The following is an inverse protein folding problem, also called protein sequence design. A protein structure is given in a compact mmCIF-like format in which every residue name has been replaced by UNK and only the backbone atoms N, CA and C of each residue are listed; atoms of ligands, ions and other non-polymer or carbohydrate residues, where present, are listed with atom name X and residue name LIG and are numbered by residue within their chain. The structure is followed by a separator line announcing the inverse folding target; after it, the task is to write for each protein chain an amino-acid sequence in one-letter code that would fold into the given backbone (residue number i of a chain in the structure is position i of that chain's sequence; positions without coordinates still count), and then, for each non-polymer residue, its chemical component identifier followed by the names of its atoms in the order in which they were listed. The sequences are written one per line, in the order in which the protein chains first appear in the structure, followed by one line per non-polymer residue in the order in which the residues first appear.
data_IF_995806939970
#
_entry.id   IF_995806939970
#
_cell.length_a   1.000
_cell.length_b   1.000
_cell.length_c   1.000
_cell.angle_alpha   90.00
_cell.angle_beta   90.00
_cell.angle_gamma   90.00
#
_symmetry.space_group_name_H-M   'P 1'
#
loop_
_entity.id
_entity.type
_entity.pdbx_description
1 polymer ?
#
# COMPACT_ATOMS: atom_id res chain seq x y z
N UNK A 1 7.04 43.27 -5.85
CA UNK A 1 6.61 42.41 -5.95
C UNK A 1 7.73 41.00 -4.81
N UNK A 2 6.99 40.88 -3.77
CA UNK A 2 7.32 39.78 -2.55
C UNK A 2 8.06 38.57 -3.01
N UNK A 3 8.97 38.03 -3.15
CA UNK A 3 9.29 36.30 -3.27
C UNK A 3 8.74 35.94 -1.88
N UNK A 4 7.96 34.73 -2.25
CA UNK A 4 7.98 34.13 -1.06
C UNK A 4 8.68 32.64 -1.23
N UNK A 5 9.84 33.26 -0.84
CA UNK A 5 10.56 31.43 -0.78
C UNK A 5 9.80 30.74 0.31
N UNK A 6 9.85 29.60 -0.81
CA UNK A 6 9.22 28.12 -0.07
C UNK A 6 9.85 27.40 0.65
N UNK A 7 9.07 26.87 1.07
CA UNK A 7 9.65 26.12 2.44
C UNK A 7 10.70 25.09 2.68
N UNK A 8 12.07 25.24 2.89
CA UNK A 8 13.26 24.98 3.56
C UNK A 8 13.17 23.54 3.10
N UNK A 9 14.09 22.10 3.24
CA UNK A 9 14.17 21.05 3.31
C UNK A 9 14.30 20.39 4.72
N UNK A 10 14.57 21.69 5.09
CA UNK A 10 14.68 21.68 7.40
C UNK A 10 12.97 21.38 7.28
N UNK A 11 12.48 22.56 6.76
CA UNK A 11 11.18 22.85 7.13
C UNK A 11 10.10 21.50 7.19
N UNK A 12 10.45 20.79 5.35
CA UNK A 12 10.05 20.00 5.07
C UNK A 12 10.32 18.58 6.32
N UNK A 13 11.09 18.39 6.47
CA UNK A 13 11.33 17.51 7.39
C UNK A 13 11.01 17.46 8.84
N UNK A 14 10.84 18.50 9.52
CA UNK A 14 9.68 18.97 10.73
C UNK A 14 8.24 18.94 10.49
N UNK A 15 7.76 19.17 9.21
CA UNK A 15 6.44 18.74 9.20
C UNK A 15 6.25 17.43 8.93
N UNK A 16 6.89 16.58 7.96
CA UNK A 16 6.30 15.60 8.14
C UNK A 16 6.94 14.90 9.71
N UNK A 17 8.01 14.86 10.55
CA UNK A 17 7.87 14.43 11.56
C UNK A 17 6.73 15.16 12.81
N UNK A 18 6.35 15.85 12.70
CA UNK A 18 4.94 16.37 13.60
C UNK A 18 3.79 16.35 13.06
N UNK A 19 4.10 15.53 11.41
CA UNK A 19 2.59 14.99 11.73
C UNK A 19 2.41 13.54 11.61
N UNK A 20 3.57 12.20 11.25
CA UNK A 20 3.75 11.31 12.41
C UNK A 20 4.10 11.41 13.83
N UNK A 21 4.45 12.26 14.55
CA UNK A 21 4.23 12.26 15.76
C UNK A 21 2.47 12.89 16.76
N UNK A 22 2.20 13.05 15.35
CA UNK A 22 0.52 13.75 15.81
C UNK A 22 -0.42 12.37 15.31
N UNK A 23 0.00 11.65 14.15
CA UNK A 23 -0.57 10.54 14.49
C UNK A 23 -0.19 9.29 15.27
N UNK A 24 0.84 9.68 15.73
CA UNK A 24 1.33 8.07 17.01
C UNK A 24 0.48 8.58 17.84
N UNK A 25 0.33 9.98 18.29
CA UNK A 25 -0.24 10.65 19.58
C UNK A 25 -1.69 9.99 19.34
N UNK A 26 -2.32 10.06 18.18
CA UNK A 26 -3.83 9.94 18.38
C UNK A 26 -4.16 8.39 18.22
N UNK A 27 -3.43 7.59 17.64
CA UNK A 27 -2.87 6.24 18.06
C UNK A 27 -2.98 5.60 19.67
N UNK A 28 -2.02 6.71 20.28
CA UNK A 28 -2.20 6.18 22.22
C UNK A 28 -3.33 6.86 22.50
N UNK A 29 -4.00 8.29 22.08
CA UNK A 29 -4.93 8.32 22.44
C UNK A 29 -6.31 7.66 22.68
N UNK A 30 -6.44 6.56 21.64
CA UNK A 30 -7.66 5.66 21.25
C UNK A 30 -8.92 6.58 20.11
N UNK A 31 -8.28 7.82 20.17
CA UNK A 31 -9.03 8.52 19.22
C UNK A 31 -9.70 7.52 17.79
N UNK A 32 -10.79 7.46 17.88
CA UNK A 32 -11.30 7.34 16.44
C UNK A 32 -10.76 7.90 15.11
N UNK A 33 -9.92 7.38 14.65
CA UNK A 33 -9.15 7.69 13.34
C UNK A 33 -10.23 7.45 12.17
N UNK A 34 -11.15 8.10 11.76
CA UNK A 34 -11.61 8.08 10.41
C UNK A 34 -10.83 8.40 8.81
N UNK A 35 -9.38 8.50 8.91
CA UNK A 35 -9.06 8.46 8.06
C UNK A 35 -7.60 7.21 7.41
N UNK A 36 -6.88 6.03 8.33
CA UNK A 36 -6.46 5.43 7.72
C UNK A 36 -6.23 4.13 8.56
N UNK A 37 -7.05 2.81 7.76
CA UNK A 37 -7.42 1.38 8.35
C UNK A 37 -7.26 0.45 7.76
N UNK A 38 -6.96 -1.08 8.16
CA UNK A 38 -7.31 -2.07 7.50
C UNK A 38 -8.56 -2.14 6.96
N UNK A 39 -8.96 -2.65 6.07
CA UNK A 39 -10.24 -2.71 5.46
C UNK A 39 -10.79 -3.87 6.99
N UNK A 40 -12.24 -3.37 7.45
CA UNK A 40 -12.84 -4.17 8.56
C UNK A 40 -12.13 -4.06 9.66
N UNK A 41 -11.03 -3.60 9.55
CA UNK A 41 -9.77 -3.61 11.26
C UNK A 41 -9.29 -5.07 11.07
N UNK A 42 -9.26 -5.89 10.00
CA UNK A 42 -8.49 -7.10 10.07
C UNK A 42 -7.72 -7.41 8.96
N UNK A 43 -6.49 -8.21 8.67
CA UNK A 43 -5.50 -8.54 7.79
C UNK A 43 -6.48 -9.40 6.93
N UNK A 44 -6.57 -9.36 5.71
CA UNK A 44 -7.29 -10.48 4.65
C UNK A 44 -6.45 -9.89 3.59
N UNK A 45 -6.39 -11.00 2.60
CA UNK A 45 -5.90 -11.27 1.63
C UNK A 45 -6.87 -10.94 0.12
N UNK A 46 -6.99 -9.94 -0.31
CA UNK A 46 -7.33 -10.16 -1.79
C UNK A 46 -6.35 -10.10 -3.24
N UNK A 47 -7.38 -10.77 -4.02
CA UNK A 47 -6.89 -10.52 -5.33
C UNK A 47 -7.89 -9.42 -6.73
N UNK A 48 -7.41 -8.83 -7.17
CA UNK A 48 -7.55 -7.46 -7.64
C UNK A 48 -7.72 -8.33 -9.06
N UNK A 49 -8.95 -8.01 -9.47
CA UNK A 49 -9.08 -8.56 -10.75
C UNK A 49 -8.21 -8.38 -12.29
N UNK A 50 -7.71 -9.11 -13.23
CA UNK A 50 -6.72 -8.44 -14.05
C UNK A 50 -7.08 -7.44 -14.84
N UNK A 51 -8.46 -7.74 -15.84
CA UNK A 51 -8.62 -6.58 -16.10
C UNK A 51 -8.54 -5.13 -15.44
N UNK A 52 -8.67 -5.02 -14.21
CA UNK A 52 -9.02 -3.77 -13.74
C UNK A 52 -7.15 -3.04 -13.44
N UNK A 53 -6.67 -4.30 -13.40
CA UNK A 53 -5.04 -3.84 -13.10
C UNK A 53 -4.25 -3.57 -14.60
N UNK A 54 -4.51 -4.21 -15.77
CA UNK A 54 -4.60 -3.39 -16.82
C UNK A 54 -4.90 -2.86 -17.62
N UNK A 55 -5.60 -2.09 -17.36
CA UNK A 55 -6.97 -0.53 -17.04
C UNK A 55 -5.73 0.17 -15.79
N UNK A 56 -5.68 0.09 -14.76
CA UNK A 56 -4.56 1.13 -14.49
C UNK A 56 -3.45 1.22 -15.32
N UNK A 57 -2.59 -0.13 -15.32
CA UNK A 57 -1.34 -0.09 -15.69
C UNK A 57 -1.04 0.42 -17.01
N UNK A 58 -2.17 1.16 -17.75
CA UNK A 58 -2.41 2.23 -19.68
C UNK A 58 -1.72 3.27 -18.93
N UNK A 59 -2.14 3.48 -17.40
CA UNK A 59 -1.91 4.86 -17.12
C UNK A 59 -0.56 5.00 -16.54
N UNK A 60 -0.55 4.16 -15.68
CA UNK A 60 1.14 3.57 -14.92
C UNK A 60 2.10 2.31 -15.15
N UNK A 61 3.04 2.55 -15.06
CA UNK A 61 3.66 1.57 -15.69
C UNK A 61 4.62 0.92 -14.45
N UNK A 62 4.34 1.34 -13.28
CA UNK A 62 4.49 0.70 -11.64
C UNK A 62 3.30 -0.32 -11.44
N UNK A 63 2.33 -0.08 -11.95
CA UNK A 63 1.37 -1.22 -11.31
C UNK A 63 1.71 -2.43 -11.78
N UNK A 64 1.98 -3.28 -11.32
CA UNK A 64 2.70 -4.72 -11.59
C UNK A 64 1.29 -5.85 -12.50
N UNK A 65 1.54 -6.33 -13.37
CA UNK A 65 0.70 -7.13 -13.90
C UNK A 65 1.57 -8.50 -14.30
N UNK A 66 2.31 -8.54 -13.00
CA UNK A 66 2.72 -10.19 -12.90
C UNK A 66 1.65 -11.23 -12.71
N UNK A 67 1.90 -12.25 -13.64
CA UNK A 67 1.20 -13.48 -13.82
C UNK A 67 1.32 -14.61 -13.28
N UNK A 68 2.46 -14.59 -12.61
CA UNK A 68 3.30 -15.61 -11.94
C UNK A 68 2.88 -16.44 -10.80
N UNK A 69 1.82 -15.54 -10.18
CA UNK A 69 1.15 -15.96 -8.96
C UNK A 69 -0.09 -14.85 -9.58
N UNK A 70 -1.54 -15.38 -8.33
CA UNK A 70 -2.32 -14.10 -8.15
C UNK A 70 -1.78 -13.14 -7.72
N UNK A 71 -2.66 -11.86 -8.08
CA UNK A 71 -2.25 -10.56 -7.43
C UNK A 71 -2.69 -10.46 -6.50
N UNK A 72 -2.17 -11.06 -5.35
CA UNK A 72 -2.56 -10.79 -3.86
C UNK A 72 -1.70 -9.91 -2.65
N UNK A 73 -2.93 -8.82 -2.18
CA UNK A 73 -2.57 -7.88 -1.37
C UNK A 73 -3.07 -7.80 -0.09
N UNK A 74 -3.25 -6.66 0.59
CA UNK A 74 -4.00 -6.78 1.84
C UNK A 74 -4.70 -5.20 1.69
N UNK A 75 -5.59 -4.88 1.61
CA UNK A 75 -6.89 -3.76 1.47
C UNK A 75 -6.36 -2.89 2.63
N UNK A 76 -6.33 -1.55 2.86
CA UNK A 76 -5.99 0.16 3.58
C UNK A 76 -7.18 0.68 2.99
N UNK A 77 -7.80 1.46 3.71
CA UNK A 77 -8.83 2.68 3.31
C UNK A 77 -8.23 3.30 3.75
N UNK A 78 -7.86 4.52 3.16
CA UNK A 78 -7.02 6.05 2.98
C UNK A 78 -8.03 6.76 2.89
N UNK A 79 -8.44 7.96 3.12
CA UNK A 79 -9.17 9.15 3.12
C UNK A 79 -10.40 8.93 2.10
N UNK A 80 -11.25 7.44 2.36
CA UNK A 80 -12.57 6.81 1.89
C UNK A 80 -12.19 6.22 0.38
N UNK A 81 -10.74 5.83 0.22
CA UNK A 81 -10.58 5.15 -1.00
C UNK A 81 -9.86 4.03 -0.28
N UNK A 82 -9.96 2.84 -1.05
CA UNK A 82 -9.16 1.71 -1.08
C UNK A 82 -8.04 1.49 -1.49
N UNK A 83 -7.15 0.81 -1.26
CA UNK A 83 -6.17 0.35 -1.55
C UNK A 83 -5.47 -0.93 -1.38
N UNK A 84 -5.23 -1.58 -2.32
CA UNK A 84 -4.51 -2.94 -2.42
C UNK A 84 -3.16 -2.42 -2.49
N UNK A 85 -2.69 -3.25 -1.06
CA UNK A 85 -1.37 -3.25 -1.44
C UNK A 85 -0.38 -4.70 -1.48
N UNK A 86 0.52 -4.92 -2.35
CA UNK A 86 0.54 -6.22 -2.77
C UNK A 86 1.13 -6.24 -2.39
N UNK A 87 1.34 -8.10 -1.81
CA UNK A 87 2.66 -8.75 -1.88
C UNK A 87 3.98 -9.50 -3.00
N UNK A 88 5.08 -9.48 -2.43
CA UNK A 88 6.07 -10.18 -3.07
C UNK A 88 6.52 -11.48 -2.51
N UNK A 89 6.94 -12.70 -3.26
CA UNK A 89 7.58 -13.63 -2.63
C UNK A 89 9.13 -13.05 -3.30
N UNK A 90 9.63 -12.26 -3.71
CA UNK A 90 10.56 -11.36 -4.03
C UNK A 90 11.54 -10.45 -3.51
N UNK A 91 11.18 -10.72 -2.35
CA UNK A 91 11.28 -9.78 -0.76
C UNK A 91 12.93 -9.16 -1.25
N UNK A 92 14.05 -9.40 -1.79
CA UNK A 92 14.82 -8.96 -2.02
C UNK A 92 15.19 -8.62 -3.55
N UNK A 93 16.23 -7.48 -4.03
CA UNK A 93 16.04 -6.96 -5.31
C UNK A 93 16.81 -7.93 -5.95
N UNK A 94 17.05 -8.07 -7.53
CA UNK A 94 17.89 -8.72 -8.27
C UNK A 94 19.03 -8.88 -7.93
N UNK A 95 20.02 -7.80 -7.57
CA UNK A 95 21.03 -7.69 -7.09
C UNK A 95 21.64 -8.44 -5.57
N UNK A 96 20.67 -8.75 -5.11
CA UNK A 96 20.74 -9.56 -3.55
C UNK A 96 20.47 -8.41 -2.55
N UNK A 97 20.26 -7.29 -2.68
CA UNK A 97 20.33 -5.92 -2.05
C UNK A 97 18.46 -5.72 -1.04
N UNK A 98 18.55 -5.74 0.11
CA UNK A 98 17.12 -5.13 0.92
C UNK A 98 16.61 -3.99 -0.39
N UNK A 99 15.05 -4.19 -0.36
CA UNK A 99 14.38 -3.14 -0.79
C UNK A 99 14.25 -2.19 -0.37
N UNK A 100 13.26 -0.93 -0.99
CA UNK A 100 13.70 0.16 0.02
C UNK A 100 12.60 0.18 1.36
N UNK A 101 13.36 0.77 2.25
CA UNK A 101 12.94 0.27 3.74
C UNK A 101 11.67 1.64 3.91
N UNK A 102 11.72 2.61 3.13
CA UNK A 102 10.83 3.17 3.13
C UNK A 102 9.43 2.61 2.91
N UNK A 103 9.14 2.15 1.88
CA UNK A 103 7.75 1.64 0.61
C UNK A 103 8.09 0.49 1.36
N UNK A 104 8.63 -0.59 1.68
CA UNK A 104 8.49 -1.81 2.11
C UNK A 104 8.46 -2.30 3.23
N UNK A 105 7.47 -3.07 3.72
CA UNK A 105 7.34 -4.13 5.39
C UNK A 105 8.05 -5.74 4.60
N UNK A 106 8.83 -5.89 5.46
CA UNK A 106 9.32 -7.22 4.93
C UNK A 106 8.46 -8.34 5.89
N UNK A 107 8.17 -9.75 5.53
CA UNK A 107 7.34 -10.76 6.08
C UNK A 107 8.21 -11.79 6.04
N UNK A 108 8.57 -12.29 7.26
CA UNK A 108 9.25 -13.09 7.79
C UNK A 108 8.12 -14.71 8.25
N UNK A 109 8.74 -15.52 8.00
CA UNK A 109 8.15 -16.92 8.95
C UNK A 109 8.53 -17.17 10.24
N UNK A 110 8.03 -18.16 11.18
CA UNK A 110 8.69 -18.17 12.57
C UNK A 110 9.62 -19.12 12.69
N UNK A 111 10.55 -18.95 11.44
CA UNK A 111 11.88 -19.26 11.96
C UNK A 111 13.03 -17.73 11.64
N UNK A 112 12.08 -16.94 11.33
CA UNK A 112 13.38 -15.62 11.24
C UNK A 112 13.89 -15.21 9.79
N UNK A 113 13.42 -16.20 8.69
CA UNK A 113 13.87 -16.05 7.34
C UNK A 113 12.87 -14.97 6.45
N UNK A 114 13.27 -13.93 5.74
CA UNK A 114 12.97 -13.43 5.02
C UNK A 114 12.24 -14.03 3.66
N UNK A 115 10.67 -14.01 3.72
CA UNK A 115 9.85 -14.88 2.80
C UNK A 115 9.52 -14.12 1.94
N UNK A 116 8.69 -13.05 2.35
CA UNK A 116 7.90 -12.28 1.56
C UNK A 116 8.60 -10.68 1.52
N UNK A 117 7.61 -9.88 0.82
CA UNK A 117 7.74 -8.20 1.54
C UNK A 117 5.47 -7.40 0.93
N UNK A 118 5.45 -6.59 1.58
CA UNK A 118 4.37 -5.71 0.71
C UNK A 118 5.10 -4.88 0.49
N UNK A 119 4.28 -3.67 -0.64
CA UNK A 119 5.10 -3.32 -1.52
C UNK A 119 4.45 -1.65 -1.76
N UNK A 120 4.01 -1.29 -0.83
CA UNK A 120 3.66 0.16 -0.49
C UNK A 120 3.76 1.31 -1.62
N UNK A 121 4.84 1.54 -2.34
CA UNK A 121 4.92 2.22 -3.10
C UNK A 121 4.56 1.44 -4.89
N UNK A 122 4.21 0.37 -4.61
CA UNK A 122 2.98 -0.36 -5.47
C UNK A 122 1.44 -0.74 -5.06
N UNK A 123 1.27 0.30 -4.36
CA UNK A 123 -0.34 0.12 -3.96
C UNK A 123 -0.97 0.59 -4.94
N UNK A 124 -2.39 0.65 -5.35
CA UNK A 124 -3.42 0.74 -6.09
C UNK A 124 -4.38 1.38 -5.28
N UNK A 125 -5.28 1.94 -6.16
CA UNK A 125 -6.76 2.50 -5.56
C UNK A 125 -7.58 1.68 -6.20
N UNK A 126 -8.64 0.77 -5.71
CA UNK A 126 -9.40 0.13 -5.99
C UNK A 126 -10.84 0.12 -5.65
N UNK A 127 -11.69 -0.03 -6.50
CA UNK A 127 -13.06 -0.40 -5.84
C UNK A 127 -13.16 -1.91 -5.38
N UNK A 128 -13.94 -2.11 -4.31
CA UNK A 128 -14.25 -3.05 -3.91
C UNK A 128 -14.64 -4.25 -4.58
N UNK A 129 -15.51 -3.95 -5.55
CA UNK A 129 -16.16 -4.95 -6.67
C UNK A 129 -15.12 -5.62 -7.22
N UNK A 130 -13.97 -4.67 -7.68
CA UNK A 130 -13.06 -5.71 -8.00
C UNK A 130 -11.85 -5.88 -7.35
N UNK A 131 -12.34 -6.66 -6.31
CA UNK A 131 -11.53 -7.29 -5.40
C UNK A 131 -12.21 -8.62 -4.87
N UNK A 132 -11.73 -9.39 -4.85
CA UNK A 132 -12.13 -10.76 -4.63
C UNK A 132 -11.19 -11.37 -3.61
N UNK A 133 -11.79 -11.42 -2.48
CA UNK A 133 -11.43 -12.29 -0.77
C UNK A 133 -10.59 -13.51 -1.28
N UNK A 134 -9.26 -13.86 -1.21
CA UNK A 134 -8.73 -14.94 -1.34
C UNK A 134 -9.13 -16.16 -0.16
N UNK A 135 -9.65 -17.53 -0.44
CA UNK A 135 -9.94 -18.63 -0.04
C UNK A 135 -8.34 -18.77 0.43
N UNK A 136 -7.73 -18.92 1.48
CA UNK A 136 -6.35 -19.49 1.56
C UNK A 136 -6.65 -20.92 1.51
N UNK A 137 -7.47 -21.46 2.30
CA UNK A 137 -7.71 -22.98 2.16
C UNK A 137 -7.92 -23.61 0.99
N UNK A 138 -8.02 -22.81 0.02
CA UNK A 138 -8.18 -23.58 -1.47
C UNK A 138 -7.23 -23.19 -2.10
N UNK A 139 -5.93 -22.32 -1.72
CA UNK A 139 -4.72 -22.19 -3.04
C UNK A 139 -3.90 -23.20 -2.54
N UNK A 140 -2.99 -23.19 -3.42
CA UNK A 140 -1.72 -24.25 -3.78
C UNK A 140 -0.87 -24.47 -3.01
N UNK A 141 -0.80 -22.95 -2.40
CA UNK A 141 0.45 -22.46 -1.66
C UNK A 141 -0.23 -21.92 0.04
N UNK A 142 -0.68 -22.61 0.47
CA UNK A 142 -1.51 -22.15 1.29
C UNK A 142 -1.05 -21.92 2.67
N UNK A 143 0.37 -22.92 2.63
CA UNK A 143 1.41 -22.62 3.79
C UNK A 143 2.45 -21.71 4.03
N UNK A 144 2.55 -20.84 2.66
CA UNK A 144 3.10 -19.97 2.73
C UNK A 144 2.02 -18.48 2.81
N UNK A 145 1.30 -18.59 2.28
CA UNK A 145 -0.18 -17.85 3.02
C UNK A 145 -0.18 -17.33 4.11
N UNK A 146 -0.73 -18.69 4.54
CA UNK A 146 -0.47 -18.52 6.42
C UNK A 146 0.67 -18.20 7.25
N UNK A 147 1.72 -18.53 6.81
CA UNK A 147 3.44 -18.06 6.96
C UNK A 147 2.60 -16.17 6.84
N UNK A 148 2.57 -15.91 5.74
CA UNK A 148 2.79 -14.34 5.32
C UNK A 148 1.56 -13.39 6.37
N UNK A 149 0.28 -14.58 6.19
CA UNK A 149 -1.22 -14.13 7.19
C UNK A 149 -0.50 -13.87 8.63
N UNK A 150 0.16 -14.92 9.22
CA UNK A 150 0.28 -14.96 10.60
C UNK A 150 1.88 -13.99 11.22
N UNK A 151 2.61 -13.03 10.37
CA UNK A 151 3.07 -12.53 10.48
C UNK A 151 2.72 -11.17 10.29
N UNK A 152 1.76 -10.78 9.46
CA UNK A 152 1.22 -9.69 9.16
C UNK A 152 -0.09 -8.81 10.33
N UNK A 153 -0.82 -10.42 10.78
CA UNK A 153 -1.50 -9.86 11.95
C UNK A 153 -0.83 -9.15 13.46
N UNK A 154 0.07 -9.36 13.22
CA UNK A 154 1.06 -8.69 14.73
C UNK A 154 0.64 -7.07 14.80
N UNK A 155 0.31 -6.81 15.95
CA UNK A 155 -0.02 -5.26 15.98
C UNK A 155 1.10 -4.42 15.68
N UNK A 156 2.75 -4.60 16.07
CA UNK A 156 3.74 -4.15 15.72
C UNK A 156 3.82 -3.82 14.01
N UNK A 157 3.81 -4.99 13.44
CA UNK A 157 2.98 -4.62 11.83
C UNK A 157 2.27 -4.06 11.09
N UNK A 158 0.76 -4.43 11.75
CA UNK A 158 0.17 -3.61 11.05
C UNK A 158 0.30 -2.09 11.25
N UNK A 159 0.82 -1.55 12.87
CA UNK A 159 1.04 -0.23 13.47
C UNK A 159 2.18 0.25 11.83
N UNK A 160 3.18 -0.85 12.08
CA UNK A 160 4.46 -0.32 10.58
C UNK A 160 3.68 0.27 9.29
N UNK A 161 2.83 -0.71 8.97
CA UNK A 161 1.92 -0.93 7.54
C UNK A 161 1.37 0.32 7.48
N UNK A 162 0.70 0.73 8.52
CA UNK A 162 -0.60 1.67 8.93
C UNK A 162 0.70 3.32 8.12
N UNK A 163 1.45 3.19 9.07
CA UNK A 163 2.85 4.27 9.50
C UNK A 163 3.21 4.67 7.50
N UNK A 164 3.42 3.76 7.52
CA UNK A 164 4.37 3.62 5.86
C UNK A 164 3.21 4.13 4.84
N UNK A 165 2.34 3.57 4.98
CA UNK A 165 1.27 4.09 4.26
C UNK A 165 0.47 5.56 4.19
N UNK A 166 0.51 5.94 5.52
CA UNK A 166 0.09 7.49 5.50
C UNK A 166 1.66 8.68 4.83
N UNK A 167 2.97 7.92 5.70
CA UNK A 167 4.01 8.62 4.89
C UNK A 167 4.16 8.48 3.67
N UNK A 168 4.24 7.61 3.26
CA UNK A 168 4.69 7.46 1.70
C UNK A 168 3.46 8.30 0.80
N UNK A 169 2.19 7.96 1.01
CA UNK A 169 0.75 8.82 0.38
C UNK A 169 0.95 10.30 0.43
N UNK A 170 1.66 10.61 1.74
CA UNK A 170 1.25 11.92 2.11
C UNK A 170 2.72 13.08 1.20
N UNK A 171 4.00 11.65 1.00
CA UNK A 171 5.05 12.59 0.36
C UNK A 171 5.16 12.86 -1.14
N UNK A 172 4.14 11.39 -1.31
CA UNK A 172 3.75 11.44 -3.01
C UNK A 172 2.93 12.31 -3.66
N UNK A 173 1.72 12.31 -3.21
CA UNK A 173 0.86 13.30 -3.09
C UNK A 173 1.49 14.89 -2.99
N UNK A 174 2.07 15.16 -1.83
CA UNK A 174 2.25 16.24 -2.16
C UNK A 174 3.78 16.92 -3.08
N UNK A 175 4.40 16.09 -3.46
CA UNK A 175 5.58 16.33 -4.15
C UNK A 175 6.99 16.81 -3.17
N UNK A 176 6.94 15.99 -2.07
CA UNK A 176 7.89 16.23 -1.09
C UNK A 176 9.20 15.91 -1.38
N UNK A 177 9.29 15.11 -1.75
CA UNK A 177 10.40 13.66 -2.51
C UNK A 177 10.68 13.53 -3.84
N UNK A 178 11.24 13.71 -4.44
CA UNK A 178 11.51 13.12 -5.84
C UNK A 178 11.63 11.70 -6.22
N UNK A 179 12.93 11.60 -5.51
CA UNK A 179 12.93 10.01 -5.36
C UNK A 179 11.12 9.10 -5.24
N UNK A 180 11.01 9.47 -3.99
CA UNK A 180 9.82 8.94 -3.64
C UNK A 180 8.72 9.06 -4.98
N UNK A 181 8.38 10.09 -5.57
CA UNK A 181 7.37 10.32 -6.81
C UNK A 181 7.43 9.72 -7.95
N UNK A 182 8.93 9.25 -8.40
CA UNK A 182 9.81 8.60 -9.81
C UNK A 182 9.56 7.06 -9.29
N UNK A 183 9.15 6.60 -7.81
CA UNK A 183 9.44 5.33 -7.36
C UNK A 183 8.25 4.81 -7.31
N UNK A 184 7.31 5.37 -6.92
CA UNK A 184 6.05 5.14 -6.28
C UNK A 184 4.98 4.89 -7.59
N UNK A 185 3.80 4.52 -7.53
CA UNK A 185 2.95 4.47 -8.36
C UNK A 185 2.08 5.98 -8.31
N UNK A 186 1.81 6.76 -8.70
CA UNK A 186 1.01 7.74 -9.60
C UNK A 186 -0.26 7.95 -8.36
N UNK A 187 -0.27 8.09 -7.18
CA UNK A 187 -1.39 7.89 -6.72
C UNK A 187 -2.64 9.07 -7.11
N UNK A 188 -2.38 10.18 -7.20
CA UNK A 188 -3.45 11.08 -7.78
C UNK A 188 -4.13 10.72 -8.83
N UNK A 189 -3.10 10.51 -10.03
CA UNK A 189 -3.52 9.59 -11.13
C UNK A 189 -4.62 8.50 -11.31
N UNK A 190 -3.54 7.40 -10.16
CA UNK A 190 -4.83 6.12 -10.78
C UNK A 190 -6.01 6.05 -9.43
N UNK A 191 -5.75 7.02 -8.56
CA UNK A 191 -7.60 7.25 -8.01
C UNK A 191 -9.05 8.35 -8.81
N UNK A 192 -8.06 9.04 -10.03
CA UNK A 192 -9.19 9.48 -10.74
C UNK A 192 -9.52 8.66 -12.16
N UNK A 193 -8.68 7.57 -12.07
CA UNK A 193 -8.84 6.38 -13.38
C UNK A 193 -9.82 5.31 -12.15
N UNK A 194 -9.58 4.79 -11.25
CA UNK A 194 -10.66 4.19 -10.45
C UNK A 194 -11.49 5.01 -10.47
N UNK A 195 -12.15 6.15 -10.10
CA UNK A 195 -13.39 6.65 -10.47
C UNK A 195 -13.87 6.51 -11.91
N UNK A 196 -13.46 6.96 -13.27
CA UNK A 196 -13.76 6.54 -14.22
C UNK A 196 -14.20 4.82 -14.51
N UNK A 197 -13.24 4.30 -13.90
CA UNK A 197 -13.40 2.94 -14.60
C UNK A 197 -15.15 2.49 -13.36
N UNK A 198 -15.26 3.05 -12.25
CA UNK A 198 -16.44 2.63 -11.88
C UNK A 198 -17.30 2.95 -12.37
N UNK A 199 -17.33 4.08 -13.20
CA UNK A 199 -18.16 4.80 -13.91
C UNK A 199 -19.18 4.25 -15.41
N UNK A 200 -18.16 3.92 -16.06
CA UNK A 200 -17.97 3.15 -17.24
C UNK A 200 -18.29 1.52 -17.00
N UNK A 201 -17.59 1.00 -15.66
CA UNK A 201 -18.38 -0.47 -15.73
C UNK A 201 -19.11 -0.79 -14.25
N UNK A 202 -20.11 -0.16 -13.91
CA UNK A 202 -21.37 -0.49 -13.29
C UNK A 202 -21.28 -2.01 -13.09
N UNK A 203 -21.20 -2.41 -12.31
CA UNK A 203 -20.78 -4.07 -11.89
C UNK A 203 -22.55 -4.43 -12.03
N UNK A 204 -22.78 -5.04 -12.93
CA UNK A 204 -23.93 -5.66 -13.01
C UNK A 204 -24.22 -6.51 -11.64
N UNK A 205 -25.12 -6.16 -11.08
CA UNK A 205 -25.75 -7.35 -9.60
C UNK A 205 -26.35 -8.40 -10.41
#
# INVERSE_FOLDING_TARGET
MKNREGPTLVDKKIEIALSNLNFYLKLKRGEKMDELTLLDQKIRFYEVEDEYRRYLYQFDKKVSLKSDRKYTGIIVSLENIFYVIPLTSKPLRKDGRKRNKRTTVEIYNESGILISALLINNMIPVDLRYCNLVNIEKEKYKDYLISEYTYLRKKEVIKEILLKVSNVYDIVKHDKDDFLKSFCCDFKLLEDKCVIYKKQKPHLK
#
